data_IF_119800038806
#
_entry.id   IF_119800038806
#
_cell.length_a   1.000
_cell.length_b   1.000
_cell.length_c   1.000
_cell.angle_alpha   90.00
_cell.angle_beta   90.00
_cell.angle_gamma   90.00
#
_symmetry.space_group_name_H-M   'P 1'
#
loop_
_entity.id
_entity.type
_entity.pdbx_description
1 polymer ?
#
# COMPACT_ATOMS: atom_id res chain seq x y z
N UNK A 1 3.27 0.66 16.45
CA UNK A 1 3.53 0.19 14.64
C UNK A 1 3.65 1.42 14.00
N UNK A 2 4.91 1.04 12.95
CA UNK A 2 4.96 2.23 12.33
C UNK A 2 4.24 3.22 11.90
N UNK A 3 3.05 3.07 11.20
CA UNK A 3 1.98 4.09 10.98
C UNK A 3 1.40 4.51 12.22
N UNK A 4 1.72 4.83 13.36
CA UNK A 4 1.50 5.04 14.49
C UNK A 4 2.24 6.10 14.79
N UNK A 5 3.71 5.77 14.57
CA UNK A 5 5.57 6.56 14.69
C UNK A 5 4.97 7.55 13.57
N UNK A 6 4.59 7.18 12.79
CA UNK A 6 4.27 8.39 11.21
C UNK A 6 3.42 9.34 11.47
N UNK A 7 1.77 8.97 11.87
CA UNK A 7 0.91 9.86 12.39
C UNK A 7 1.68 10.97 13.67
N UNK A 8 2.26 10.32 14.73
CA UNK A 8 2.62 11.24 15.56
C UNK A 8 3.73 12.16 15.37
N UNK A 9 4.96 11.71 14.43
CA UNK A 9 5.74 12.08 14.38
C UNK A 9 6.06 13.23 13.31
N UNK A 10 5.20 12.63 12.42
CA UNK A 10 5.55 13.58 10.99
C UNK A 10 4.62 14.68 10.95
N UNK A 11 4.88 15.83 11.01
CA UNK A 11 4.35 17.36 10.96
C UNK A 11 3.13 17.82 9.36
N UNK A 12 4.01 16.99 8.95
CA UNK A 12 3.56 17.25 7.56
C UNK A 12 3.38 16.79 6.03
N UNK A 13 1.97 15.82 6.58
CA UNK A 13 1.60 14.90 6.05
C UNK A 13 0.26 15.38 4.97
N UNK A 14 0.45 14.98 4.02
CA UNK A 14 -0.65 15.94 3.29
C UNK A 14 -1.74 14.74 3.24
N UNK A 15 -2.65 15.16 2.87
CA UNK A 15 -4.65 14.31 2.60
C UNK A 15 -4.52 13.11 2.52
N UNK A 16 -3.72 12.68 1.72
CA UNK A 16 -3.32 11.14 1.39
C UNK A 16 -3.01 10.23 1.88
N UNK A 17 -2.27 11.06 2.54
CA UNK A 17 -1.37 10.51 3.98
C UNK A 17 -2.67 9.77 5.15
N UNK A 18 -2.85 11.10 5.73
CA UNK A 18 -3.85 10.96 6.25
C UNK A 18 -5.18 9.92 6.03
N UNK A 19 -5.45 9.98 4.93
CA UNK A 19 -6.55 9.40 4.61
C UNK A 19 -6.20 7.83 4.79
N UNK A 20 -4.88 7.62 4.15
CA UNK A 20 -3.60 6.36 4.23
C UNK A 20 -4.34 5.61 5.39
N UNK A 21 -3.40 6.69 6.10
CA UNK A 21 -3.26 6.27 7.73
C UNK A 21 -4.49 6.23 8.59
N UNK A 22 -5.38 6.43 8.56
CA UNK A 22 -6.80 6.75 9.35
C UNK A 22 -7.67 5.50 8.47
N UNK A 23 -7.84 5.81 7.12
CA UNK A 23 -8.87 4.37 6.48
C UNK A 23 -7.99 2.97 6.55
N UNK A 24 -7.06 2.99 6.11
CA UNK A 24 -6.02 1.79 6.65
C UNK A 24 -5.97 1.33 7.64
N UNK A 25 -5.44 1.74 8.55
CA UNK A 25 -4.90 1.47 10.22
C UNK A 25 -6.34 1.15 10.33
N UNK A 26 -7.33 2.16 10.91
CA UNK A 26 -8.38 2.27 11.79
C UNK A 26 -9.85 1.17 11.05
N UNK A 27 -9.59 1.57 9.95
CA UNK A 27 -10.88 0.71 9.10
C UNK A 27 -10.32 -0.81 8.47
N UNK A 28 -9.07 -1.08 8.51
CA UNK A 28 -8.27 -2.03 7.46
C UNK A 28 -8.27 -2.74 8.99
N UNK A 29 -6.75 -2.88 9.45
CA UNK A 29 -5.95 -3.29 10.46
C UNK A 29 -6.67 -4.02 11.78
N UNK A 30 -7.54 -2.55 12.16
CA UNK A 30 -7.75 -3.02 13.61
C UNK A 30 -9.35 -4.15 13.80
N UNK A 31 -9.90 -3.80 12.31
CA UNK A 31 -11.21 -5.03 12.30
C UNK A 31 -10.72 -6.39 11.97
N UNK A 32 -9.68 -6.33 11.19
CA UNK A 32 -8.78 -7.34 10.65
C UNK A 32 -8.35 -8.33 11.94
N UNK A 33 -7.80 -7.53 12.81
CA UNK A 33 -6.87 -8.28 14.04
C UNK A 33 -7.89 -8.81 15.04
N UNK A 34 -9.11 -8.09 15.08
CA UNK A 34 -10.57 -8.54 15.71
C UNK A 34 -11.25 -9.92 15.45
N UNK A 35 -11.65 -9.38 14.11
CA UNK A 35 -12.20 -10.72 13.53
C UNK A 35 -12.13 -11.66 12.65
N UNK A 36 -10.13 -11.69 12.46
CA UNK A 36 -10.06 -12.81 11.73
C UNK A 36 -9.15 -13.68 12.33
N UNK A 37 -8.76 -14.78 12.56
CA UNK A 37 -8.39 -15.37 13.00
C UNK A 37 -7.51 -16.44 12.00
N UNK A 38 -7.81 -16.29 10.93
CA UNK A 38 -6.86 -16.96 10.12
C UNK A 38 -5.61 -16.29 9.36
N UNK A 39 -4.84 -16.65 8.80
CA UNK A 39 -3.62 -16.54 8.32
C UNK A 39 -3.75 -15.36 7.33
N UNK A 40 -5.28 -14.79 6.97
CA UNK A 40 -5.31 -13.93 5.65
C UNK A 40 -5.06 -12.67 5.72
N UNK A 41 -4.63 -12.27 7.08
CA UNK A 41 -4.70 -10.92 7.11
C UNK A 41 -3.27 -10.76 7.24
N UNK A 42 -1.84 -11.28 7.42
CA UNK A 42 -0.76 -11.36 7.28
C UNK A 42 -0.31 -11.34 6.24
N UNK A 43 -1.21 -12.62 5.17
CA UNK A 43 -0.61 -12.63 4.10
C UNK A 43 -1.18 -11.19 3.49
N UNK A 44 -2.18 -10.51 3.28
CA UNK A 44 -2.37 -9.49 2.84
C UNK A 44 -1.42 -7.99 3.60
N UNK A 45 -1.45 -7.82 4.59
CA UNK A 45 -0.38 -6.99 4.88
C UNK A 45 1.25 -7.20 4.33
N UNK A 46 2.17 -8.30 3.94
CA UNK A 46 2.93 -8.49 3.26
C UNK A 46 2.52 -7.95 1.97
N UNK A 47 2.06 -8.97 1.44
CA UNK A 47 1.46 -8.32 0.17
C UNK A 47 0.94 -6.80 -0.79
N UNK A 48 0.35 -6.48 0.17
CA UNK A 48 -0.49 -4.56 0.29
C UNK A 48 0.46 -3.81 0.43
N UNK A 49 1.46 -3.91 1.45
CA UNK A 49 2.03 -2.95 1.78
C UNK A 49 3.85 -3.13 1.90
N UNK A 50 3.92 -4.83 2.72
CA UNK A 50 5.07 -5.30 3.65
C UNK A 50 5.85 -4.86 2.27
N UNK A 51 6.50 -5.98 1.45
CA UNK A 51 7.87 -5.65 1.11
C UNK A 51 7.60 -4.41 -0.11
N UNK A 52 6.68 -4.06 -0.65
CA UNK A 52 6.66 -2.55 -1.78
C UNK A 52 6.58 -1.07 -0.98
N UNK A 53 6.26 -1.55 0.82
CA UNK A 53 6.67 -0.34 1.76
C UNK A 53 7.72 -0.33 2.06
N UNK A 54 8.73 -1.84 2.29
CA UNK A 54 9.98 -1.34 2.67
C UNK A 54 10.93 -0.66 1.59
N UNK A 55 10.79 -1.21 -0.19
CA UNK A 55 11.58 -0.59 -0.93
C UNK A 55 11.44 1.10 -0.88
N UNK A 56 10.33 1.27 -0.89
CA UNK A 56 9.94 2.69 -1.05
C UNK A 56 10.86 3.22 0.26
N UNK A 57 10.31 3.06 1.52
CA UNK A 57 11.33 3.98 2.51
C UNK A 57 13.04 4.05 2.58
N UNK A 58 13.16 2.78 2.23
CA UNK A 58 14.57 2.45 1.54
C UNK A 58 15.48 3.67 0.51
N UNK A 59 14.49 3.86 -0.69
CA UNK A 59 14.63 4.77 -1.86
C UNK A 59 14.18 6.29 -1.17
N UNK A 60 13.68 6.33 -0.25
CA UNK A 60 13.08 7.96 0.33
C UNK A 60 14.45 7.96 1.22
N UNK A 61 14.92 7.39 1.86
CA UNK A 61 16.04 7.55 2.50
C UNK A 61 17.26 7.93 1.90
N UNK A 62 17.71 6.93 0.59
CA UNK A 62 18.64 7.37 -0.39
C UNK A 62 18.48 8.62 -0.76
N UNK A 63 17.41 9.22 -1.55
CA UNK A 63 16.96 10.43 -1.58
C UNK A 63 17.44 12.07 -0.92
N UNK A 64 16.91 10.99 0.29
CA UNK A 64 17.12 12.20 1.70
C UNK A 64 18.73 12.48 2.13
N UNK A 65 19.69 11.91 1.76
CA UNK A 65 21.10 11.63 1.94
C UNK A 65 21.58 12.08 0.57
N UNK A 66 21.45 12.29 -0.39
CA UNK A 66 21.46 12.67 -1.54
C UNK A 66 22.16 11.48 -2.41
N UNK A 67 22.22 10.29 -2.11
CA UNK A 67 22.24 8.67 -2.83
C UNK A 67 21.59 8.38 -3.92
N UNK A 68 20.06 9.27 -4.30
CA UNK A 68 19.42 8.71 -5.19
C UNK A 68 18.66 10.29 -5.89
N UNK A 69 18.78 10.51 -7.23
CA UNK A 69 17.64 11.69 -7.21
C UNK A 69 16.31 11.13 -7.18
N UNK A 70 15.58 12.26 -7.46
CA UNK A 70 13.89 12.03 -6.79
C UNK A 70 13.06 12.07 -7.97
N UNK A 71 13.95 11.80 -9.23
CA UNK A 71 13.15 11.51 -10.42
C UNK A 71 13.78 9.64 -10.64
N UNK A 72 15.02 9.21 -10.22
CA UNK A 72 14.84 7.64 -10.10
C UNK A 72 14.17 7.21 -8.75
N UNK A 73 13.86 7.86 -7.95
CA UNK A 73 13.21 7.22 -7.07
C UNK A 73 11.72 7.00 -7.37
N UNK A 74 11.11 7.85 -7.99
CA UNK A 74 10.09 8.25 -8.59
C UNK A 74 9.60 7.24 -9.98
N UNK A 75 10.59 6.85 -10.51
CA UNK A 75 10.85 5.62 -11.53
C UNK A 75 10.53 4.24 -10.81
N UNK A 76 11.63 4.43 -10.02
CA UNK A 76 11.46 2.60 -8.74
C UNK A 76 10.31 2.52 -8.18
N UNK A 77 9.64 3.86 -7.70
CA UNK A 77 8.14 3.68 -7.05
C UNK A 77 7.05 3.33 -8.44
N UNK A 78 7.46 4.07 -9.45
CA UNK A 78 6.22 3.63 -10.58
C UNK A 78 6.05 2.02 -10.88
N UNK A 79 7.60 1.63 -11.13
CA UNK A 79 7.59 0.45 -11.36
C UNK A 79 6.95 -0.65 -10.18
N UNK A 80 7.43 -0.57 -9.25
CA UNK A 80 7.21 -1.42 -7.70
C UNK A 80 5.44 -1.69 -7.94
N UNK A 81 4.60 -0.17 -7.96
CA UNK A 81 3.33 -0.09 -7.77
C UNK A 81 3.03 -1.02 -9.30
N UNK A 82 2.71 -0.87 -10.12
CA UNK A 82 2.86 -1.00 -11.38
C UNK A 82 2.90 -2.53 -11.36
N UNK A 83 4.21 -3.50 -10.89
CA UNK A 83 4.60 -4.67 -11.55
C UNK A 83 4.71 -5.27 -10.71
N UNK A 84 4.60 -5.03 -9.13
CA UNK A 84 4.65 -5.61 -7.85
C UNK A 84 3.49 -5.39 -6.63
N UNK A 85 2.86 -4.30 -6.40
CA UNK A 85 1.93 -3.86 -5.62
C UNK A 85 0.79 -4.33 -5.70
N UNK A 86 0.26 -3.84 -7.12
CA UNK A 86 -0.87 -4.32 -8.19
C UNK A 86 -1.51 -5.39 -8.16
N UNK A 87 -0.43 -6.28 -9.13
CA UNK A 87 -0.49 -7.87 -9.14
C UNK A 87 -0.14 -8.61 -7.60
N UNK A 88 0.23 -7.97 -6.88
CA UNK A 88 0.14 -9.03 -5.74
C UNK A 88 -1.12 -8.69 -4.68
N UNK A 89 -1.24 -7.16 -5.04
CA UNK A 89 -3.15 -7.60 -4.60
C UNK A 89 -4.36 -7.74 -5.17
N UNK A 90 -4.25 -7.74 -6.27
CA UNK A 90 -5.01 -8.41 -7.15
C UNK A 90 -4.84 -10.55 -7.11
N UNK A 91 -3.93 -10.59 -7.17
CA UNK A 91 -3.44 -12.25 -6.35
C UNK A 91 -3.92 -12.65 -5.10
N UNK A 92 -3.37 -11.71 -4.30
CA UNK A 92 -3.52 -12.16 -2.56
C UNK A 92 -5.10 -12.06 -2.58
N UNK A 93 -5.76 -10.93 -3.15
CA UNK A 93 -7.24 -10.66 -3.16
C UNK A 93 -7.76 -12.21 -3.47
N UNK A 94 -7.75 -12.64 -5.41
CA UNK A 94 -7.97 -13.66 -5.52
C UNK A 94 -8.02 -15.09 -4.84
N UNK A 95 -6.63 -15.45 -4.49
CA UNK A 95 -5.82 -16.50 -3.16
C UNK A 95 -7.08 -16.59 -2.03
N UNK A 96 -7.48 -15.54 -1.60
CA UNK A 96 -7.94 -15.43 -0.08
C UNK A 96 -9.27 -15.82 -0.41
N UNK A 97 -9.99 -15.14 -1.35
CA UNK A 97 -11.57 -15.62 -2.06
C UNK A 97 -11.94 -17.02 -2.47
N UNK A 98 -10.84 -17.68 -3.17
CA UNK A 98 -10.52 -18.64 -3.71
C UNK A 98 -10.13 -19.91 -2.08
N UNK A 99 -9.60 -19.36 -1.32
CA UNK A 99 -9.34 -20.38 -0.72
C UNK A 99 -10.39 -20.34 0.69
N UNK A 100 -11.26 -19.45 0.92
CA UNK A 100 -12.73 -19.20 1.40
C UNK A 100 -13.82 -20.17 0.71
N UNK A 101 -13.77 -19.88 -0.44
CA UNK A 101 -14.82 -20.71 -1.24
C UNK A 101 -14.21 -22.56 -0.80
N UNK A 102 -12.73 -22.73 -1.06
CA UNK A 102 -12.90 -24.35 -0.77
C UNK A 102 -12.91 -24.63 0.88
N UNK A 103 -13.28 -23.58 1.99
CA UNK A 103 -13.02 -24.14 3.13
C UNK A 103 -11.87 -23.79 3.71
N UNK A 104 -10.68 -23.48 3.36
CA UNK A 104 -9.37 -23.27 3.81
C UNK A 104 -9.66 -22.01 5.38
N UNK A 105 -10.37 -20.93 4.72
CA UNK A 105 -10.73 -19.89 5.58
C UNK A 105 -11.83 -20.05 6.12
N UNK A 106 -11.84 -19.97 7.31
CA UNK A 106 -13.72 -20.18 8.54
C UNK A 106 -13.50 -19.23 8.92
N UNK A 107 -12.82 -17.88 8.47
CA UNK A 107 -13.46 -16.61 8.92
C UNK A 107 -14.90 -16.18 8.66
N UNK A 108 -15.44 -15.43 9.13
CA UNK A 108 -17.52 -14.86 8.74
C UNK A 108 -16.94 -14.01 7.15
N UNK A 109 -17.48 -14.25 6.57
CA UNK A 109 -17.80 -14.45 4.86
C UNK A 109 -17.30 -12.40 4.76
N UNK A 110 -18.39 -11.52 5.58
CA UNK A 110 -18.30 -10.09 5.49
C UNK A 110 -17.02 -9.40 5.64
N UNK A 111 -16.09 -10.06 7.34
CA UNK A 111 -15.27 -9.72 7.45
C UNK A 111 -13.77 -10.17 5.94
N UNK A 112 -13.74 -11.64 5.21
CA UNK A 112 -13.07 -11.72 4.13
C UNK A 112 -13.19 -11.03 3.18
N UNK A 113 -14.28 -10.47 2.71
CA UNK A 113 -15.26 -10.03 1.67
C UNK A 113 -14.35 -8.18 2.24
N UNK A 114 -14.43 -7.89 3.20
CA UNK A 114 -14.32 -6.29 3.58
C UNK A 114 -12.54 -6.15 2.99
N UNK A 115 -11.56 -6.85 3.87
CA UNK A 115 -10.33 -7.22 3.28
C UNK A 115 -10.34 -7.01 2.56
N UNK A 116 -10.48 -8.15 1.38
CA UNK A 116 -10.41 -8.36 0.07
C UNK A 116 -10.91 -7.30 -0.94
N UNK A 117 -11.70 -6.82 -0.70
CA UNK A 117 -12.36 -5.27 -1.34
C UNK A 117 -11.16 -4.38 -0.98
N UNK A 118 -10.92 -3.62 0.26
CA UNK A 118 -9.68 -3.17 0.61
C UNK A 118 -8.39 -3.30 0.23
N UNK A 119 -8.22 -4.24 -0.28
CA UNK A 119 -6.71 -4.87 -0.61
C UNK A 119 -6.67 -4.18 -1.98
N UNK A 120 -7.89 -4.55 -3.11
CA UNK A 120 -8.12 -4.07 -4.40
C UNK A 120 -8.02 -2.46 -4.17
N UNK A 121 -8.74 -1.96 -3.43
CA UNK A 121 -8.70 -0.32 -3.26
C UNK A 121 -7.32 -0.01 -3.07
N UNK A 122 -6.85 -0.72 -2.14
CA UNK A 122 -5.49 -0.22 -1.78
C UNK A 122 -4.48 -0.47 -3.04
N UNK A 123 -4.63 -1.20 -3.77
CA UNK A 123 -3.75 -1.24 -4.79
C UNK A 123 -3.75 -0.40 -5.85
N UNK A 124 -4.93 -0.56 -6.53
CA UNK A 124 -5.49 0.34 -7.53
C UNK A 124 -5.25 2.02 -7.18
N UNK A 125 -5.71 2.46 -6.07
CA UNK A 125 -5.72 4.11 -5.07
C UNK A 125 -4.31 4.52 -5.71
N UNK A 126 -3.12 3.62 -4.78
CA UNK A 126 -2.00 3.66 -4.92
C UNK A 126 -0.80 3.37 -5.90
N UNK A 127 -1.51 2.98 -6.70
CA UNK A 127 -0.97 2.76 -8.19
C UNK A 127 -1.22 3.85 -9.06
N UNK A 128 -2.63 4.86 -8.93
CA UNK A 128 -2.98 5.66 -9.88
C UNK A 128 -2.24 6.70 -9.11
N UNK A 129 -1.85 7.22 -7.55
CA UNK A 129 -1.42 7.92 -6.79
C UNK A 129 -0.06 8.21 -7.47
N UNK A 130 0.70 7.21 -7.27
CA UNK A 130 1.61 6.91 -7.66
C UNK A 130 2.33 7.03 -9.15
N UNK A 131 1.47 6.84 -10.30
CA UNK A 131 1.03 7.81 -11.31
C UNK A 131 1.08 8.78 -11.81
N UNK A 132 0.07 9.03 -11.29
CA UNK A 132 -0.19 10.79 -11.11
C UNK A 132 1.46 11.72 -10.73
N UNK A 133 1.82 11.24 -9.42
CA UNK A 133 3.13 11.86 -8.93
C UNK A 133 4.17 11.85 -9.95
N UNK A 134 4.38 10.90 -10.60
CA UNK A 134 5.76 10.86 -11.12
C UNK A 134 5.24 11.53 -12.71
N UNK A 135 4.24 11.83 -13.71
CA UNK A 135 3.20 12.44 -14.55
C UNK A 135 3.62 13.75 -14.01
N UNK A 136 3.30 14.26 -12.96
CA UNK A 136 3.40 16.02 -12.27
C UNK A 136 4.29 16.16 -12.52
N UNK A 137 5.75 15.42 -11.79
CA UNK A 137 7.02 15.82 -11.56
C UNK A 137 7.60 15.72 -12.94
N UNK A 138 7.66 15.16 -14.04
CA UNK A 138 7.93 14.85 -15.24
C UNK A 138 7.48 16.66 -16.16
N UNK A 139 6.28 16.72 -15.65
CA UNK A 139 5.82 18.34 -16.54
C UNK A 139 6.66 19.23 -16.16
N UNK A 140 6.56 19.34 -14.82
CA UNK A 140 6.87 20.19 -14.11
C UNK A 140 8.33 21.07 -14.19
N UNK A 141 9.07 19.72 -14.72
CA UNK A 141 10.57 19.87 -15.13
C UNK A 141 10.79 19.94 -16.12
N UNK A 142 10.00 19.80 -17.48
CA UNK A 142 9.75 20.14 -18.65
C UNK A 142 9.01 21.73 -18.95
N UNK A 143 8.59 22.29 -17.87
CA UNK A 143 8.01 23.48 -17.70
C UNK A 143 8.84 24.61 -17.18
N UNK A 144 10.19 24.08 -16.71
CA UNK A 144 11.74 25.19 -16.28
C UNK A 144 12.64 25.17 -17.31
N UNK A 145 12.64 24.13 -18.34
CA UNK A 145 13.55 24.28 -19.58
C UNK A 145 12.81 24.98 -20.83
#
# INVERSE_FOLDING_TARGET
SLHIYHFLFFRNLNFWDYFHHIVFAFFGIIPGMLFIKSNQLYFQLITAGGLTGIIEYCSLTLVKHDFMSKITQKKLNLFLYIFVRLPLCIFGSTYNITAYINGYITDPLWITLYLNLSMYFNGTLFTYLTCKSYYEHINRSRLLY
#
